data_IF_288411960098
#
_entry.id   IF_288411960098
#
_cell.length_a   1.000
_cell.length_b   1.000
_cell.length_c   1.000
_cell.angle_alpha   90.00
_cell.angle_beta   90.00
_cell.angle_gamma   90.00
#
_symmetry.space_group_name_H-M   'P 1'
#
loop_
_entity.id
_entity.type
_entity.pdbx_description
1 polymer ?
#
# COMPACT_ATOMS: atom_id res chain seq x y z
N UNK A 1 9.88 -18.40 -29.10
CA UNK A 1 11.08 -18.10 -29.03
C UNK A 1 11.65 -17.08 -27.96
N UNK A 2 11.99 -17.84 -26.93
CA UNK A 2 12.20 -17.47 -25.68
C UNK A 2 14.07 -17.70 -25.54
N UNK A 3 15.10 -16.52 -25.35
CA UNK A 3 16.33 -16.60 -25.22
C UNK A 3 17.19 -15.66 -24.41
N UNK A 4 16.95 -15.28 -23.43
CA UNK A 4 18.21 -14.82 -22.83
C UNK A 4 19.13 -15.89 -21.97
N UNK A 5 19.94 -15.88 -21.89
CA UNK A 5 21.19 -16.27 -21.28
C UNK A 5 21.89 -15.69 -20.51
N UNK A 6 21.98 -15.66 -18.82
CA UNK A 6 22.94 -15.05 -17.96
C UNK A 6 23.68 -16.10 -17.67
N UNK A 7 24.95 -15.83 -18.51
CA UNK A 7 26.27 -16.57 -18.03
C UNK A 7 26.57 -16.57 -16.02
N UNK A 8 26.97 -17.16 -15.70
CA UNK A 8 27.52 -17.64 -14.49
C UNK A 8 29.11 -17.18 -15.02
N UNK A 9 29.77 -16.01 -14.26
CA UNK A 9 31.22 -15.81 -13.84
C UNK A 9 31.45 -16.49 -12.85
N UNK A 10 32.18 -17.08 -13.01
CA UNK A 10 32.94 -18.21 -11.88
C UNK A 10 33.82 -17.23 -11.14
N UNK A 11 34.18 -16.80 -10.18
CA UNK A 11 34.79 -15.64 -9.24
C UNK A 11 36.02 -16.76 -8.36
N UNK A 12 36.95 -16.69 -8.62
CA UNK A 12 37.88 -17.89 -8.07
C UNK A 12 38.26 -18.04 -7.10
N UNK A 13 38.22 -18.85 -6.47
CA UNK A 13 38.43 -19.72 -4.91
C UNK A 13 39.80 -19.39 -4.16
N UNK A 14 40.13 -18.51 -4.52
CA UNK A 14 41.95 -18.39 -3.61
C UNK A 14 42.19 -16.94 -3.89
N UNK A 15 41.96 -16.21 -2.29
CA UNK A 15 42.40 -15.04 -2.36
C UNK A 15 42.09 -14.30 -0.49
N UNK A 16 43.11 -14.61 0.24
CA UNK A 16 42.99 -13.53 1.57
C UNK A 16 42.15 -13.49 2.59
N UNK A 17 42.47 -14.89 3.24
CA UNK A 17 43.27 -14.25 4.50
C UNK A 17 43.42 -13.26 4.87
N UNK A 18 43.12 -12.59 5.97
CA UNK A 18 42.86 -11.13 6.87
C UNK A 18 42.01 -9.77 6.38
N UNK A 19 41.17 -9.67 7.04
CA UNK A 19 41.43 -7.86 7.38
C UNK A 19 39.74 -8.44 7.99
N UNK A 20 39.81 -7.56 9.57
CA UNK A 20 38.82 -7.32 10.44
C UNK A 20 37.39 -7.50 10.10
N UNK A 21 36.45 -7.62 11.13
CA UNK A 21 34.52 -7.16 10.46
C UNK A 21 34.68 -6.57 11.40
N UNK A 22 34.93 -5.21 10.54
CA UNK A 22 34.35 -3.68 10.42
C UNK A 22 33.20 -4.12 9.98
N UNK A 23 31.57 -3.98 11.09
CA UNK A 23 30.63 -3.86 10.91
C UNK A 23 29.75 -3.45 9.41
N UNK A 24 29.16 -4.39 8.87
CA UNK A 24 28.22 -3.96 7.71
C UNK A 24 26.36 -3.84 8.76
N UNK A 25 26.12 -3.26 9.03
CA UNK A 25 24.95 -2.37 9.63
C UNK A 25 23.78 -2.20 8.68
N UNK A 26 23.59 -3.55 8.16
CA UNK A 26 21.77 -3.00 7.28
C UNK A 26 20.72 -3.61 7.85
N UNK A 27 20.44 -3.02 8.90
CA UNK A 27 19.09 -2.87 9.38
C UNK A 27 17.84 -2.84 8.91
N UNK A 28 17.23 -4.32 8.73
CA UNK A 28 16.27 -4.28 8.39
C UNK A 28 15.61 -5.34 9.80
N UNK A 29 13.80 -4.86 10.39
CA UNK A 29 13.45 -5.35 11.61
C UNK A 29 13.32 -6.81 12.40
N UNK A 30 13.45 -6.94 13.41
CA UNK A 30 13.63 -7.82 14.46
C UNK A 30 13.61 -9.10 14.51
N UNK A 31 14.23 -9.57 13.39
CA UNK A 31 14.48 -11.10 13.39
C UNK A 31 16.45 -10.90 13.25
N UNK A 32 17.27 -11.63 14.88
CA UNK A 32 17.89 -11.92 14.73
C UNK A 32 18.03 -13.29 14.61
N UNK A 33 18.33 -13.76 13.48
CA UNK A 33 19.00 -15.19 13.09
C UNK A 33 20.52 -15.46 13.26
N UNK A 34 20.37 -15.79 14.61
CA UNK A 34 22.31 -16.34 14.96
C UNK A 34 22.33 -17.91 14.23
N UNK A 35 23.19 -17.92 13.22
CA UNK A 35 23.38 -19.20 12.51
C UNK A 35 24.70 -19.79 13.30
N UNK A 36 24.45 -20.37 14.26
CA UNK A 36 25.85 -21.68 14.54
C UNK A 36 26.29 -22.61 13.91
N UNK A 37 27.03 -22.63 13.68
CA UNK A 37 27.67 -24.05 12.93
C UNK A 37 27.92 -24.75 13.98
N UNK A 38 27.40 -26.04 14.03
CA UNK A 38 27.95 -27.03 14.63
C UNK A 38 29.05 -28.09 13.95
N UNK A 39 29.90 -27.71 13.95
CA UNK A 39 31.01 -28.39 13.34
C UNK A 39 31.54 -29.25 14.01
N UNK A 40 31.10 -30.75 14.80
CA UNK A 40 31.95 -31.29 15.08
C UNK A 40 32.56 -32.26 14.18
N UNK A 41 34.07 -31.99 15.23
CA UNK A 41 35.31 -32.55 14.51
C UNK A 41 34.98 -33.91 14.63
N UNK A 42 35.45 -34.88 13.50
CA UNK A 42 36.05 -36.24 12.97
C UNK A 42 34.98 -37.43 12.63
N UNK A 43 35.26 -38.14 11.43
CA UNK A 43 35.05 -39.25 11.33
C UNK A 43 34.06 -39.94 10.46
N UNK A 44 34.08 -40.59 9.65
CA UNK A 44 33.86 -41.78 8.76
C UNK A 44 32.22 -41.37 8.22
N UNK A 45 32.02 -41.94 7.16
CA UNK A 45 31.03 -42.58 6.68
C UNK A 45 29.12 -42.14 7.25
N UNK A 46 28.32 -41.50 6.43
CA UNK A 46 27.20 -41.87 6.18
C UNK A 46 26.14 -40.86 5.62
N UNK A 47 25.37 -40.94 4.81
CA UNK A 47 24.08 -40.16 4.40
C UNK A 47 23.99 -38.71 3.71
N UNK A 48 23.83 -38.90 2.99
CA UNK A 48 23.36 -37.24 2.24
C UNK A 48 22.23 -36.92 3.22
N UNK A 49 22.36 -35.59 3.60
CA UNK A 49 21.82 -34.30 4.17
C UNK A 49 21.02 -33.35 2.85
N UNK A 50 20.35 -34.45 2.08
CA UNK A 50 19.40 -33.26 1.05
C UNK A 50 18.65 -31.99 1.74
N UNK A 51 19.38 -31.06 1.77
CA UNK A 51 18.84 -29.54 2.72
C UNK A 51 18.13 -29.00 1.74
N UNK A 52 16.57 -29.36 1.72
CA UNK A 52 15.85 -28.89 0.95
C UNK A 52 15.82 -27.45 1.25
N UNK A 53 16.13 -26.76 0.20
CA UNK A 53 15.57 -24.96 0.33
C UNK A 53 14.88 -24.57 0.20
N UNK A 54 13.50 -24.61 0.87
CA UNK A 54 12.15 -24.29 0.92
C UNK A 54 12.47 -22.70 1.10
N UNK A 55 12.21 -22.47 -0.86
CA UNK A 55 12.31 -21.20 -1.29
C UNK A 55 10.50 -20.78 -0.56
N UNK A 56 10.65 -19.90 0.57
CA UNK A 56 9.28 -19.19 1.10
C UNK A 56 9.11 -18.47 0.06
N UNK A 57 8.15 -18.68 -1.18
CA UNK A 57 7.19 -17.91 -1.98
C UNK A 57 6.37 -16.99 -0.95
N UNK A 58 6.48 -15.73 -1.08
CA UNK A 58 5.79 -14.71 -0.32
C UNK A 58 4.34 -14.74 -1.21
N UNK A 59 3.17 -15.03 -0.45
CA UNK A 59 1.99 -15.14 -1.51
C UNK A 59 2.25 -13.69 -1.69
N UNK A 60 2.74 -13.07 -3.09
CA UNK A 60 2.11 -11.95 -3.39
C UNK A 60 0.29 -11.60 -2.80
N UNK A 61 0.28 -10.55 -1.72
CA UNK A 61 -0.91 -10.35 -1.96
C UNK A 61 -1.89 -9.90 -2.92
N UNK A 62 -2.27 -10.64 -3.56
CA UNK A 62 -3.17 -10.03 -4.56
C UNK A 62 -3.98 -9.70 -4.63
N UNK A 63 -3.78 -7.85 -5.14
CA UNK A 63 -4.44 -7.12 -5.07
C UNK A 63 -5.59 -6.37 -4.33
N UNK A 64 -4.70 -6.06 -3.09
CA UNK A 64 -5.91 -5.66 -2.18
C UNK A 64 -6.73 -4.76 -3.17
N UNK A 65 -8.05 -4.76 -2.77
CA UNK A 65 -9.47 -4.40 -3.58
C UNK A 65 -9.56 -2.44 -3.01
N UNK A 66 -8.97 -1.71 -4.03
CA UNK A 66 -8.84 -0.44 -3.83
C UNK A 66 -9.77 0.49 -3.01
N UNK A 67 -10.70 -0.40 -3.44
CA UNK A 67 -11.79 -0.10 -2.42
C UNK A 67 -11.91 -0.31 -1.17
N UNK A 68 -11.06 -0.77 -0.79
CA UNK A 68 -10.75 -1.44 1.06
C UNK A 68 -9.92 -0.08 1.06
N UNK A 69 -8.65 0.38 0.39
CA UNK A 69 -8.05 1.60 0.43
C UNK A 69 -8.60 2.88 0.81
N UNK A 70 -9.87 3.21 0.63
CA UNK A 70 -10.88 4.20 0.72
C UNK A 70 -11.93 4.08 1.63
N UNK A 71 -12.04 5.48 2.39
CA UNK A 71 -13.05 5.55 3.14
C UNK A 71 -14.56 5.27 2.48
N UNK A 72 -15.48 4.63 3.10
CA UNK A 72 -16.63 4.14 2.05
C UNK A 72 -16.58 3.78 0.72
N UNK A 73 -15.34 3.05 0.21
CA UNK A 73 -15.13 3.06 -0.73
C UNK A 73 -16.28 2.29 -1.35
N UNK A 74 -16.67 1.05 -0.65
CA UNK A 74 -18.09 0.06 -1.25
C UNK A 74 -19.17 1.07 -1.10
N UNK A 75 -19.18 2.05 -0.17
CA UNK A 75 -20.68 2.33 0.29
C UNK A 75 -21.32 3.67 -0.79
N UNK A 76 -20.47 4.19 -1.59
CA UNK A 76 -21.31 5.02 -2.57
C UNK A 76 -22.40 3.98 -3.70
N UNK A 77 -23.69 4.92 -3.25
CA UNK A 77 -24.94 3.94 -3.83
C UNK A 77 -25.11 4.03 -5.39
N UNK A 78 -24.93 2.61 -6.07
CA UNK A 78 -25.20 2.53 -7.58
C UNK A 78 -23.65 2.50 -8.36
N UNK A 79 -22.65 2.71 -7.16
CA UNK A 79 -20.83 2.65 -7.93
C UNK A 79 -20.14 2.02 -7.25
N UNK A 80 -19.85 0.43 -7.42
CA UNK A 80 -18.86 -0.03 -7.51
C UNK A 80 -17.40 0.14 -7.59
N UNK A 81 -17.00 1.00 -8.17
CA UNK A 81 -15.89 1.43 -8.87
C UNK A 81 -15.75 2.69 -8.93
N UNK A 82 -15.69 3.44 -8.06
CA UNK A 82 -15.49 4.91 -7.67
C UNK A 82 -13.56 5.31 -8.32
N UNK A 83 -12.98 4.76 -8.73
CA UNK A 83 -12.38 5.38 -9.76
C UNK A 83 -12.61 5.14 -11.25
N UNK A 84 -13.38 4.40 -12.01
CA UNK A 84 -13.45 4.34 -13.08
C UNK A 84 -14.91 5.32 -13.32
N UNK A 85 -14.75 4.91 -15.25
CA UNK A 85 -15.87 5.82 -15.86
C UNK A 85 -16.82 5.13 -15.73
N UNK A 86 -16.70 2.90 -15.72
CA UNK A 86 -17.79 2.25 -15.89
C UNK A 86 -17.75 2.29 -14.17
N UNK A 87 -18.78 2.34 -13.71
CA UNK A 87 -19.38 2.14 -12.39
C UNK A 87 -19.17 0.85 -11.90
N UNK A 88 -19.14 0.24 -12.61
CA UNK A 88 -19.24 -1.44 -12.36
C UNK A 88 -17.87 -1.89 -12.45
N UNK A 89 -16.77 -0.65 -12.73
CA UNK A 89 -15.25 -1.12 -12.59
C UNK A 89 -14.67 -1.68 -14.45
N UNK A 90 -13.40 -1.43 -14.46
CA UNK A 90 -12.62 -1.63 -15.46
C UNK A 90 -12.79 -0.09 -16.12
N UNK A 91 -12.29 -0.32 -17.60
CA UNK A 91 -11.61 0.35 -18.51
C UNK A 91 -10.76 1.62 -18.11
N UNK A 92 -11.58 2.92 -18.57
CA UNK A 92 -10.41 4.17 -18.40
C UNK A 92 -10.93 4.63 -16.79
N UNK A 93 -10.13 5.36 -16.20
CA UNK A 93 -9.93 5.67 -14.78
C UNK A 93 -10.83 6.90 -15.08
N UNK A 94 -11.35 7.35 -13.97
CA UNK A 94 -12.34 9.11 -13.93
C UNK A 94 -10.89 10.14 -13.03
N UNK A 95 -11.37 11.37 -12.66
CA UNK A 95 -10.21 12.16 -12.02
C UNK A 95 -10.01 11.54 -11.23
N UNK A 96 -10.76 11.48 -10.24
CA UNK A 96 -10.35 11.10 -8.83
C UNK A 96 -9.44 9.57 -9.05
N UNK A 97 -9.87 8.57 -9.80
CA UNK A 97 -8.89 7.38 -10.13
C UNK A 97 -7.93 7.90 -10.81
N UNK A 98 -7.38 8.82 -11.79
CA UNK A 98 -6.26 9.11 -12.07
C UNK A 98 -5.33 9.82 -11.17
N UNK A 99 -5.97 10.43 -10.10
CA UNK A 99 -5.36 11.57 -8.91
C UNK A 99 -5.13 9.78 -8.01
N UNK A 100 -5.91 9.12 -7.28
CA UNK A 100 -5.63 8.38 -6.60
C UNK A 100 -4.49 7.38 -7.21
N UNK A 101 -4.46 7.15 -8.42
CA UNK A 101 -3.00 6.26 -9.23
C UNK A 101 -1.79 6.90 -9.15
N UNK A 102 -1.84 8.51 -8.86
CA UNK A 102 -0.73 9.33 -8.63
C UNK A 102 -0.25 9.55 -7.57
N UNK A 103 -1.23 9.16 -6.54
CA UNK A 103 -0.84 8.94 -4.98
C UNK A 103 -0.56 7.93 -4.70
N UNK A 104 -0.41 6.71 -5.57
CA UNK A 104 0.67 5.25 -5.81
C UNK A 104 -0.50 4.67 -4.88
N UNK A 105 -1.74 4.66 -5.28
CA UNK A 105 -3.07 3.98 -4.54
C UNK A 105 -3.12 3.79 -3.26
N UNK A 106 -3.12 4.95 -2.63
CA UNK A 106 -3.04 5.45 -0.98
C UNK A 106 -3.76 6.76 -1.17
N UNK A 107 -4.64 6.30 0.18
CA UNK A 107 -5.44 7.89 0.75
C UNK A 107 -4.75 8.70 1.24
N UNK A 108 -3.76 9.24 1.05
CA UNK A 108 -2.83 10.06 0.92
C UNK A 108 -3.57 11.69 1.48
N UNK A 109 -3.22 12.34 1.92
CA UNK A 109 -3.68 14.01 3.29
C UNK A 109 -4.31 14.77 1.46
N UNK A 110 -3.41 14.29 0.48
CA UNK A 110 -3.35 15.42 -0.85
C UNK A 110 -4.26 14.99 -2.00
N UNK A 111 -4.65 13.77 -1.03
CA UNK A 111 -5.62 13.01 -2.55
C UNK A 111 -6.85 13.62 -1.40
N UNK A 112 -7.16 13.26 -0.34
CA UNK A 112 -8.31 13.43 0.12
C UNK A 112 -8.72 15.16 0.63
N UNK A 113 -7.49 16.22 0.25
CA UNK A 113 -8.31 17.54 1.00
C UNK A 113 -8.21 17.66 -1.16
N UNK A 114 -7.85 16.84 -1.86
CA UNK A 114 -8.45 17.24 -3.51
C UNK A 114 -10.01 17.35 -3.58
N UNK A 115 -10.03 18.35 -4.95
CA UNK A 115 -11.94 17.87 -5.27
C UNK A 115 -11.28 17.74 -7.01
N UNK A 116 -11.65 16.18 -7.16
CA UNK A 116 -11.01 15.67 -8.01
C UNK A 116 -11.90 15.97 -9.66
N UNK A 117 -13.13 15.95 -9.30
CA UNK A 117 -13.97 15.92 -10.55
C UNK A 117 -14.50 17.78 -10.44
N UNK A 118 -14.18 18.44 -9.46
CA UNK A 118 -14.61 20.14 -9.49
C UNK A 118 -15.64 20.82 -9.61
N UNK A 119 -16.72 19.67 -8.01
CA UNK A 119 -17.53 20.25 -7.90
C UNK A 119 -17.85 21.10 -6.66
N UNK A 120 -16.49 21.54 -6.13
CA UNK A 120 -16.60 22.35 -4.93
C UNK A 120 -16.70 21.28 -3.62
N UNK A 121 -16.56 20.09 -3.98
CA UNK A 121 -16.09 19.58 -2.40
C UNK A 121 -15.38 18.50 -2.61
N UNK A 122 -14.49 18.32 -1.15
CA UNK A 122 -13.18 17.53 -1.26
C UNK A 122 -13.71 16.02 -1.44
N UNK A 123 -12.81 15.27 -1.89
CA UNK A 123 -12.39 13.85 -1.85
C UNK A 123 -13.21 13.35 -0.60
N UNK A 124 -12.30 13.81 0.48
CA UNK A 124 -12.87 13.63 1.42
C UNK A 124 -13.85 13.64 2.19
N UNK A 125 -14.32 15.20 2.00
CA UNK A 125 -15.59 15.37 2.42
C UNK A 125 -16.79 14.58 1.80
N UNK A 126 -16.60 13.90 0.32
CA UNK A 126 -17.51 13.08 -0.60
C UNK A 126 -17.31 11.51 0.51
N UNK A 127 -16.47 11.09 0.64
CA UNK A 127 -15.90 9.90 1.04
C UNK A 127 -16.12 9.43 2.92
N UNK A 128 -16.51 11.08 2.98
CA UNK A 128 -16.83 10.48 5.05
C UNK A 128 -15.62 10.95 5.83
N UNK A 129 -14.69 11.48 5.40
CA UNK A 129 -13.50 11.83 6.07
C UNK A 129 -12.89 13.24 5.65
N UNK A 130 -13.57 14.17 5.55
CA UNK A 130 -13.82 15.50 5.55
C UNK A 130 -11.96 16.34 6.61
N UNK A 131 -11.26 15.48 7.54
CA UNK A 131 -9.90 16.23 7.98
C UNK A 131 -9.39 14.93 7.99
N UNK A 132 -9.34 14.07 6.21
CA UNK A 132 -8.10 13.55 6.30
C UNK A 132 -7.27 12.45 7.30
N UNK A 133 -7.86 11.78 7.80
CA UNK A 133 -7.62 11.31 9.44
C UNK A 133 -8.07 9.77 9.16
N UNK A 134 -8.45 9.56 8.39
CA UNK A 134 -9.09 8.38 8.21
C UNK A 134 -7.67 7.43 7.76
N UNK A 135 -7.56 6.07 8.31
CA UNK A 135 -6.81 5.59 8.18
C UNK A 135 -6.67 3.66 7.50
N UNK A 136 -6.40 3.08 6.40
CA UNK A 136 -6.74 2.12 6.04
C UNK A 136 -5.96 0.76 6.63
N UNK A 137 -4.61 0.67 7.51
CA UNK A 137 -4.45 -0.09 7.99
C UNK A 137 -5.02 -0.68 8.85
N UNK A 138 -5.60 -0.08 9.73
CA UNK A 138 -6.90 0.06 10.74
C UNK A 138 -7.69 0.19 10.39
N UNK A 139 -8.60 0.55 9.32
CA UNK A 139 -9.78 0.96 8.49
C UNK A 139 -11.27 1.77 9.34
N UNK A 140 -9.79 2.74 9.91
CA UNK A 140 -11.10 3.87 10.71
C UNK A 140 -11.92 3.83 10.52
N UNK A 141 -12.94 4.31 11.45
CA UNK A 141 -14.53 4.60 11.19
C UNK A 141 -14.59 6.00 10.59
N UNK A 142 -15.26 6.41 9.02
CA UNK A 142 -15.21 7.55 9.16
C UNK A 142 -16.05 8.81 9.68
N UNK A 143 -16.29 9.72 9.24
CA UNK A 143 -17.04 10.32 10.16
C UNK A 143 -18.22 10.62 9.98
N UNK A 144 -18.44 10.39 8.69
CA UNK A 144 -19.65 9.83 8.66
C UNK A 144 -19.82 8.80 7.09
N UNK A 145 -20.93 8.21 6.93
CA UNK A 145 -21.01 6.80 6.18
C UNK A 145 -22.47 6.75 5.28
N UNK A 146 -23.31 8.09 5.69
CA UNK A 146 -24.58 8.41 5.02
C UNK A 146 -24.64 9.89 4.44
N UNK A 147 -24.81 9.62 3.27
CA UNK A 147 -24.78 10.59 2.23
C UNK A 147 -23.48 10.99 1.55
N UNK A 148 -22.66 9.81 1.66
CA UNK A 148 -21.60 10.39 0.87
C UNK A 148 -22.02 10.37 -0.87
N UNK A 149 -20.44 10.83 -1.78
CA UNK A 149 -20.85 10.73 -3.43
C UNK A 149 -19.73 10.19 -4.13
N UNK A 150 -19.91 10.40 -5.88
CA UNK A 150 -18.48 9.76 -5.89
C UNK A 150 -17.99 10.69 -6.69
N UNK A 151 -16.25 10.75 -6.13
CA UNK A 151 -15.80 12.18 -6.23
C UNK A 151 -14.70 12.36 -7.55
N UNK A 152 -15.78 11.19 -8.70
CA UNK A 152 -15.47 11.21 -10.09
C UNK A 152 -15.92 11.76 -10.83
N UNK A 153 -17.25 12.46 -10.66
CA UNK A 153 -18.28 12.82 -11.00
C UNK A 153 -19.02 14.04 -10.35
N UNK A 154 -19.23 14.82 -10.95
CA UNK A 154 -18.81 16.38 -10.76
C UNK A 154 -20.58 16.16 -10.70
N UNK A 155 -21.77 15.71 -10.91
CA UNK A 155 -22.90 15.29 -10.76
C UNK A 155 -23.38 14.95 -9.37
N UNK A 156 -22.94 13.86 -9.07
CA UNK A 156 -22.80 13.43 -7.80
C UNK A 156 -22.50 13.83 -6.31
N UNK A 157 -22.91 14.97 -5.74
CA UNK A 157 -22.78 15.67 -5.08
C UNK A 157 -23.44 15.30 -3.39
N UNK A 158 -22.70 15.35 -2.60
CA UNK A 158 -23.35 15.20 -1.06
C UNK A 158 -23.94 17.02 -0.44
N UNK A 159 -25.17 16.84 0.19
CA UNK A 159 -25.89 17.59 0.62
C UNK A 159 -25.18 17.67 2.06
N UNK A 160 -24.35 18.66 1.91
CA UNK A 160 -23.62 19.86 2.98
C UNK A 160 -24.36 19.94 4.17
N UNK A 161 -25.67 20.15 4.04
CA UNK A 161 -26.44 20.49 5.28
C UNK A 161 -26.97 19.35 6.40
N UNK A 162 -26.43 18.59 5.61
CA UNK A 162 -26.72 16.82 6.55
C UNK A 162 -25.51 16.29 7.46
N UNK A 163 -24.37 17.45 7.13
CA UNK A 163 -22.85 16.76 7.34
C UNK A 163 -22.88 17.09 9.13
N UNK A 164 -22.72 16.15 9.76
CA UNK A 164 -22.17 16.68 11.40
C UNK A 164 -21.24 17.49 11.49
N UNK A 165 -21.74 18.78 11.97
CA UNK A 165 -20.48 19.46 12.37
C UNK A 165 -18.54 19.13 13.09
N UNK A 166 -17.97 18.99 12.39
CA UNK A 166 -16.73 18.38 12.08
C UNK A 166 -15.84 19.43 12.48
N UNK A 167 -14.55 19.03 13.45
CA UNK A 167 -13.36 19.74 13.62
C UNK A 167 -12.33 19.79 13.55
N UNK A 168 -11.44 19.52 12.38
CA UNK A 168 -10.32 18.65 12.37
C UNK A 168 -8.99 19.04 13.19
N UNK A 169 -8.27 18.01 13.33
CA UNK A 169 -7.20 18.43 14.58
C UNK A 169 -5.89 19.67 14.03
N UNK A 170 -5.73 19.40 12.59
CA UNK A 170 -4.92 19.96 12.35
C UNK A 170 -5.80 21.58 11.79
N UNK A 171 -6.95 21.78 11.54
CA UNK A 171 -7.39 23.22 11.49
C UNK A 171 -6.95 24.12 12.46
N UNK A 172 -6.46 23.85 13.67
CA UNK A 172 -5.59 24.29 14.79
C UNK A 172 -4.57 25.51 14.68
N UNK A 173 -3.98 24.51 13.24
CA UNK A 173 -2.45 25.38 13.00
C UNK A 173 -2.36 25.82 11.94
N UNK A 174 -3.60 26.31 11.19
CA UNK A 174 -3.44 26.89 9.60
C UNK A 174 -4.15 28.53 10.53
N UNK A 175 -3.61 29.06 11.59
CA UNK A 175 -3.93 30.50 11.41
C UNK A 175 -2.76 31.08 12.07
N UNK A 176 -1.98 31.72 11.14
CA UNK A 176 -0.86 32.66 10.61
C UNK A 176 -0.65 33.23 9.65
#
# INVERSE_FOLDING_TARGET
>A
MAGLIARMVALDFKALNSLEWADLLLIYGSHQVKLRSTQNDDTAIGTAAVSLVSVLFDPATGYESFVAKLPNGDNVSGVEAIGHVNVNGGGPRNAFGVDFDAMGQAWTMKLCEADSDGDGQTNGEELGDPCCEWDDETASTPRWTEGVSNPGDDSSTSDKSLWPAYECSNAKVSAV
#
